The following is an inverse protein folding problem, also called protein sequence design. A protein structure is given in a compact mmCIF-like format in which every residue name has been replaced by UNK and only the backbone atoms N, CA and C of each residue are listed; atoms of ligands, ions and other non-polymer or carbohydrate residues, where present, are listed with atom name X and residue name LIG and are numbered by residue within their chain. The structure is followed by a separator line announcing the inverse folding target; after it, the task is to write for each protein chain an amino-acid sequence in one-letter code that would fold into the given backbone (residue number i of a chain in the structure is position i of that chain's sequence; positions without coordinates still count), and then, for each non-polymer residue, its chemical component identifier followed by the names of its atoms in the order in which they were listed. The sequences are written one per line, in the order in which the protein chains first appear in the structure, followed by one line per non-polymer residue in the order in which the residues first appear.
data_IF_559024839315
#
_entry.id   IF_559024839315
#
_cell.length_a   1.000
_cell.length_b   1.000
_cell.length_c   1.000
_cell.angle_alpha   90.00
_cell.angle_beta   90.00
_cell.angle_gamma   90.00
#
_symmetry.space_group_name_H-M   'P 1'
#
loop_
_entity.id
_entity.type
_entity.pdbx_description
1 polymer ?
#
# COMPACT_ATOMS: atom_id res chain seq x y z
N UNK A 1 6.59 24.50 28.47
CA UNK A 1 7.62 24.73 28.59
C UNK A 1 7.82 26.07 28.26
N UNK A 2 9.23 26.74 29.18
CA UNK A 2 9.22 28.22 28.86
C UNK A 2 10.41 28.69 28.22
N UNK A 3 9.70 29.54 27.26
CA UNK A 3 10.81 29.30 26.46
C UNK A 3 11.85 31.04 26.56
N UNK A 4 11.59 31.24 28.51
CA UNK A 4 12.21 32.04 28.44
C UNK A 4 13.39 31.80 29.31
N UNK A 5 14.44 30.29 29.19
CA UNK A 5 15.38 30.10 29.06
C UNK A 5 16.64 30.06 27.35
N UNK A 6 15.78 30.64 26.83
CA UNK A 6 17.25 30.52 25.54
C UNK A 6 17.57 32.00 25.45
N UNK A 7 18.13 32.39 25.26
CA UNK A 7 18.71 33.77 24.38
C UNK A 7 18.19 33.72 22.72
N UNK A 8 17.27 34.66 22.48
CA UNK A 8 17.15 35.21 21.37
C UNK A 8 17.76 35.07 20.57
N UNK A 9 19.28 35.14 20.87
CA UNK A 9 20.19 35.38 19.82
C UNK A 9 20.33 34.02 19.18
N UNK A 10 19.94 32.75 19.90
CA UNK A 10 20.14 31.64 19.30
C UNK A 10 19.18 30.73 18.92
N UNK A 11 18.39 31.35 18.05
CA UNK A 11 17.12 30.69 17.71
C UNK A 11 16.50 31.60 17.12
N UNK A 12 16.75 31.13 15.18
CA UNK A 12 16.31 32.15 14.01
C UNK A 12 15.38 31.59 12.96
N UNK A 13 13.68 32.02 13.22
CA UNK A 13 13.04 31.49 12.74
C UNK A 13 12.78 32.59 11.30
N UNK A 14 13.25 31.95 9.97
CA UNK A 14 13.14 32.38 9.03
C UNK A 14 11.86 33.04 7.86
N UNK A 15 10.56 32.30 8.62
CA UNK A 15 9.51 32.11 8.40
C UNK A 15 10.04 31.44 6.51
N UNK A 16 8.67 32.09 5.56
CA UNK A 16 8.80 31.41 4.48
C UNK A 16 9.89 32.05 3.89
N UNK A 17 10.87 31.60 3.15
CA UNK A 17 11.76 32.30 2.18
C UNK A 17 12.25 31.66 1.06
N UNK A 18 12.86 32.69 -0.05
CA UNK A 18 13.32 32.19 -1.54
C UNK A 18 14.14 30.33 -1.68
N UNK A 19 13.84 29.61 -2.88
CA UNK A 19 14.60 28.77 -2.44
C UNK A 19 16.48 28.96 -2.63
N UNK A 20 16.72 30.28 -2.95
CA UNK A 20 18.28 30.79 -3.15
C UNK A 20 18.47 30.70 -1.89
N UNK A 21 17.61 31.21 -0.52
CA UNK A 21 17.85 31.55 0.41
C UNK A 21 17.88 29.93 1.26
N UNK A 22 17.15 29.25 0.80
CA UNK A 22 17.29 27.57 1.73
C UNK A 22 18.30 26.87 1.42
N UNK A 23 18.83 27.22 -0.36
CA UNK A 23 20.41 26.63 -0.95
C UNK A 23 21.45 27.24 0.14
N UNK A 24 21.74 28.63 0.53
CA UNK A 24 22.41 29.07 1.32
C UNK A 24 22.34 28.79 2.52
N UNK A 25 21.25 28.34 3.21
CA UNK A 25 21.10 28.00 4.47
C UNK A 25 21.59 26.13 4.67
N UNK A 26 21.41 25.42 3.67
CA UNK A 26 21.69 24.73 3.74
C UNK A 26 23.42 24.36 3.36
N UNK A 27 23.79 25.34 2.55
CA UNK A 27 25.42 25.27 2.10
C UNK A 27 26.27 25.84 3.64
N UNK A 28 25.78 26.33 4.39
CA UNK A 28 25.98 26.96 5.99
C UNK A 28 25.21 26.14 7.03
N UNK A 29 25.01 24.92 7.03
CA UNK A 29 24.25 23.92 8.17
C UNK A 29 25.44 23.34 7.91
N UNK A 30 25.87 22.60 9.61
CA UNK A 30 26.73 22.05 9.83
C UNK A 30 25.79 20.36 10.26
N UNK A 31 24.44 20.52 10.37
CA UNK A 31 23.56 19.41 10.40
C UNK A 31 22.13 19.61 10.37
N UNK A 32 21.42 18.90 9.88
CA UNK A 32 19.96 19.19 9.71
C UNK A 32 19.13 17.99 10.51
N UNK A 33 18.42 18.46 11.27
CA UNK A 33 17.59 17.78 12.18
C UNK A 33 16.24 17.54 11.99
N UNK A 34 15.55 16.51 11.78
CA UNK A 34 14.30 16.37 11.31
C UNK A 34 13.33 15.33 12.28
N UNK A 35 12.85 16.64 12.93
CA UNK A 35 11.63 16.19 14.12
C UNK A 35 10.15 15.73 13.79
N UNK A 36 10.07 15.45 12.62
CA UNK A 36 8.51 15.46 11.73
C UNK A 36 8.42 13.60 12.26
N UNK A 37 6.85 13.66 12.89
CA UNK A 37 6.65 12.23 13.37
C UNK A 37 5.45 12.26 11.75
N UNK A 38 5.21 12.54 10.92
CA UNK A 38 4.90 12.01 9.78
C UNK A 38 5.55 13.19 8.79
N UNK A 39 6.60 12.17 7.97
CA UNK A 39 7.12 12.78 7.15
C UNK A 39 6.74 11.69 5.70
N UNK A 40 6.90 12.24 4.14
CA UNK A 40 6.44 11.27 3.36
C UNK A 40 7.85 11.33 2.65
N UNK A 41 7.99 11.45 1.05
CA UNK A 41 9.16 10.93 0.74
C UNK A 41 10.55 11.76 1.54
N UNK A 42 10.26 12.99 1.92
CA UNK A 42 11.11 13.80 3.04
C UNK A 42 12.25 14.10 1.77
N UNK A 43 11.96 15.21 0.81
CA UNK A 43 12.53 15.74 -0.08
C UNK A 43 13.75 16.55 0.57
N UNK A 44 13.16 17.29 1.82
CA UNK A 44 14.63 18.17 2.69
C UNK A 44 15.36 17.44 3.16
N UNK A 45 15.32 16.08 3.64
CA UNK A 45 16.25 15.18 3.86
C UNK A 45 17.33 14.66 2.81
N UNK A 46 16.72 14.24 1.37
CA UNK A 46 17.79 14.25 0.38
C UNK A 46 18.54 15.63 -0.19
N UNK A 47 17.63 16.98 0.24
CA UNK A 47 18.64 17.99 -0.41
C UNK A 47 19.70 18.46 0.32
N UNK A 48 19.63 18.28 1.87
CA UNK A 48 20.45 18.08 2.92
C UNK A 48 21.69 17.48 2.84
N UNK A 49 21.28 16.04 2.24
CA UNK A 49 22.74 15.08 2.12
C UNK A 49 23.16 15.72 0.63
N UNK A 50 22.02 16.03 -0.36
CA UNK A 50 22.82 16.74 -1.41
C UNK A 50 23.98 17.67 -1.44
N UNK A 51 23.32 18.15 -0.65
CA UNK A 51 24.33 19.50 0.51
C UNK A 51 25.45 19.55 1.01
N UNK A 52 25.76 18.41 1.37
CA UNK A 52 26.95 17.45 1.97
C UNK A 52 26.39 17.20 3.12
N UNK A 53 25.36 18.27 4.13
CA UNK A 53 25.13 18.48 5.29
C UNK A 53 24.63 16.85 6.20
N UNK A 54 25.33 16.66 7.07
CA UNK A 54 25.18 15.46 7.81
C UNK A 54 23.32 15.27 8.39
N UNK A 55 22.53 14.34 8.34
CA UNK A 55 20.82 14.57 8.41
C UNK A 55 20.89 13.62 9.28
N UNK A 56 19.99 13.95 10.95
CA UNK A 56 19.42 13.24 12.10
C UNK A 56 18.12 13.54 11.45
N UNK A 57 17.25 12.23 11.50
CA UNK A 57 16.18 12.37 11.51
C UNK A 57 14.98 11.39 12.45
N UNK A 58 13.90 11.60 13.06
CA UNK A 58 13.14 10.76 13.49
C UNK A 58 12.88 9.86 12.56
N UNK A 59 13.15 8.51 13.22
CA UNK A 59 12.47 7.18 12.35
C UNK A 59 11.25 6.81 12.24
N UNK A 60 10.16 7.71 11.46
CA UNK A 60 8.64 7.48 11.42
C UNK A 60 8.94 7.37 10.06
N UNK A 61 7.41 7.22 9.88
CA UNK A 61 6.78 6.85 8.36
C UNK A 61 7.52 6.26 7.30
N UNK A 62 7.90 7.26 6.16
CA UNK A 62 9.20 7.30 5.03
C UNK A 62 10.36 7.56 5.10
N UNK A 63 10.94 8.26 6.29
CA UNK A 63 12.10 8.57 6.78
C UNK A 63 12.62 7.91 6.78
N UNK A 64 12.69 6.07 7.55
CA UNK A 64 13.66 5.44 7.15
C UNK A 64 14.28 4.76 5.69
N UNK A 65 12.84 4.58 5.14
CA UNK A 65 13.41 4.09 3.78
C UNK A 65 14.04 5.17 2.48
N UNK A 66 13.98 6.60 2.85
CA UNK A 66 14.20 7.40 2.35
C UNK A 66 16.21 7.50 2.45
N UNK A 67 16.39 7.54 3.58
CA UNK A 67 17.66 7.69 4.31
C UNK A 67 18.44 6.61 4.20
N UNK A 68 17.58 5.24 4.50
CA UNK A 68 18.47 3.90 4.19
C UNK A 68 19.58 3.80 4.92
N UNK A 69 21.02 3.77 4.90
CA UNK A 69 21.75 4.21 5.28
C UNK A 69 22.77 5.16 5.32
N UNK A 70 22.15 6.19 4.68
CA UNK A 70 22.39 7.74 4.61
C UNK A 70 22.76 8.67 5.72
N UNK A 71 22.08 8.07 6.73
CA UNK A 71 22.53 9.38 7.95
C UNK A 71 21.86 8.73 9.22
N UNK A 72 21.50 9.60 10.21
CA UNK A 72 21.28 8.87 11.83
C UNK A 72 19.56 8.80 11.93
N UNK A 73 19.11 7.07 12.04
CA UNK A 73 17.39 7.31 12.41
C UNK A 73 17.50 7.55 14.10
N UNK A 74 16.82 8.09 14.35
CA UNK A 74 16.82 8.36 16.13
C UNK A 74 14.92 7.55 15.96
N UNK A 75 15.14 6.49 17.15
CA UNK A 75 14.16 5.78 17.46
C UNK A 75 13.24 6.39 18.27
N UNK A 76 13.89 6.55 19.52
CA UNK A 76 14.17 7.41 20.47
C UNK A 76 14.08 8.99 20.98
N UNK A 77 12.98 9.63 21.23
CA UNK A 77 12.77 11.18 21.02
C UNK A 77 14.12 11.56 22.14
N UNK A 78 15.06 11.38 22.88
CA UNK A 78 15.44 11.69 24.18
C UNK A 78 16.24 13.10 23.84
N UNK A 79 15.88 14.44 24.01
CA UNK A 79 16.35 15.25 23.79
C UNK A 79 18.04 15.57 24.20
N UNK A 80 18.32 15.50 25.39
CA UNK A 80 20.18 15.28 25.90
C UNK A 80 20.42 14.49 24.74
N UNK A 81 20.32 13.14 24.77
CA UNK A 81 21.04 12.54 23.79
C UNK A 81 21.09 12.64 21.97
N UNK A 82 20.32 13.68 21.80
CA UNK A 82 19.75 14.18 20.55
C UNK A 82 21.27 15.33 20.22
N UNK A 83 20.97 16.20 21.45
CA UNK A 83 21.92 17.33 21.66
C UNK A 83 23.36 16.86 21.47
N UNK A 84 23.51 15.77 22.30
CA UNK A 84 25.05 15.03 22.57
C UNK A 84 25.35 14.34 21.03
N UNK A 85 24.59 13.83 20.44
CA UNK A 85 24.79 13.66 19.48
C UNK A 85 24.96 13.92 18.36
N UNK A 86 24.19 15.32 17.96
CA UNK A 86 24.57 16.67 17.15
C UNK A 86 26.15 17.19 17.76
N UNK A 87 26.07 17.25 18.72
CA UNK A 87 27.45 17.68 18.74
C UNK A 87 28.84 16.89 18.61
N UNK A 88 28.46 15.51 18.60
CA UNK A 88 29.76 14.52 18.09
C UNK A 88 29.88 14.69 16.51
N UNK A 89 28.94 15.38 15.75
CA UNK A 89 28.23 14.90 14.18
C UNK A 89 29.10 16.12 13.63
N UNK A 90 29.03 17.10 14.95
CA UNK A 90 30.11 18.15 14.30
C UNK A 90 31.12 18.27 14.75
N UNK A 91 31.92 17.92 15.49
CA UNK A 91 32.86 17.89 16.76
C UNK A 91 33.80 17.10 15.64
N UNK A 92 33.27 15.75 15.47
CA UNK A 92 34.13 14.28 15.40
C UNK A 92 34.13 14.33 13.38
N UNK A 93 35.38 14.68 13.08
CA UNK A 93 35.23 15.09 11.55
C UNK A 93 35.07 13.57 10.75
N UNK A 94 36.11 12.58 11.40
CA UNK A 94 35.84 10.95 11.30
C UNK A 94 34.24 10.29 11.23
N UNK A 95 33.71 10.69 12.28
CA UNK A 95 32.20 10.31 11.99
C UNK A 95 31.39 11.50 11.46
N UNK A 96 31.55 12.38 11.03
CA UNK A 96 30.75 13.41 10.06
C UNK A 96 31.12 12.75 8.80
N UNK A 97 32.54 12.53 7.63
CA UNK A 97 33.05 12.13 6.95
C UNK A 97 32.12 10.48 6.92
N UNK A 98 32.16 9.83 7.59
CA UNK A 98 31.64 8.43 7.34
C UNK A 98 29.87 8.34 7.09
N UNK A 99 28.92 9.31 7.85
CA UNK A 99 28.02 9.82 7.34
C UNK A 99 27.49 10.21 6.03
N UNK A 100 28.61 11.18 5.52
CA UNK A 100 28.78 11.87 4.10
C UNK A 100 28.92 10.95 3.06
N UNK A 101 29.64 9.98 3.52
CA UNK A 101 30.14 9.03 2.36
C UNK A 101 28.57 8.20 2.10
N UNK A 102 28.15 7.96 3.17
CA UNK A 102 26.85 6.78 3.13
C UNK A 102 25.97 7.52 2.83
N UNK A 103 25.60 8.90 2.64
CA UNK A 103 24.47 9.68 1.90
C UNK A 103 25.09 10.14 1.04
N UNK A 104 26.27 9.92 0.35
CA UNK A 104 27.03 9.85 -0.95
C UNK A 104 26.41 8.89 -1.81
N UNK A 105 26.34 7.57 -1.17
CA UNK A 105 25.76 6.15 -1.71
C UNK A 105 24.31 5.97 -1.44
N UNK A 106 23.74 6.59 -0.41
CA UNK A 106 22.03 6.96 -0.76
C UNK A 106 21.81 7.74 -1.63
N UNK A 107 22.36 8.60 -1.86
CA UNK A 107 21.67 9.45 -3.28
C UNK A 107 22.23 8.79 -4.54
N UNK A 108 22.87 8.34 -4.97
CA UNK A 108 23.08 7.04 -5.63
C UNK A 108 21.53 6.26 -6.59
N UNK A 109 20.53 6.48 -4.93
CA UNK A 109 19.29 5.32 -5.35
C UNK A 109 18.40 6.48 -6.12
N UNK A 110 18.77 7.46 -6.12
CA UNK A 110 18.07 8.96 -6.56
C UNK A 110 18.50 10.03 -7.39
N UNK A 111 19.59 9.17 -8.16
CA UNK A 111 19.99 9.95 -9.36
C UNK A 111 19.14 9.60 -10.67
N UNK A 112 19.19 10.87 -11.44
CA UNK A 112 18.40 11.22 -12.88
C UNK A 112 18.32 9.58 -13.79
N UNK A 113 19.73 9.18 -13.77
CA UNK A 113 20.00 7.84 -14.62
C UNK A 113 19.46 7.08 -14.42
N UNK A 114 19.41 6.71 -12.73
CA UNK A 114 18.84 4.91 -12.41
C UNK A 114 17.25 5.34 -12.37
N UNK A 115 16.62 6.75 -11.94
CA UNK A 115 15.34 7.07 -12.15
C UNK A 115 14.81 6.85 -13.86
N UNK A 116 15.58 7.46 -14.86
CA UNK A 116 15.73 7.03 -16.24
C UNK A 116 15.61 5.35 -16.59
N UNK A 117 16.55 5.07 -16.34
CA UNK A 117 16.63 3.66 -16.57
C UNK A 117 15.64 2.65 -16.39
N UNK A 118 15.26 2.78 -15.22
CA UNK A 118 13.99 2.03 -14.26
C UNK A 118 12.49 2.66 -15.45
N UNK A 119 12.60 3.88 -15.92
CA UNK A 119 11.32 4.40 -16.36
C UNK A 119 11.67 4.15 -17.87
N UNK A 120 12.75 3.68 -18.55
CA UNK A 120 12.86 3.09 -19.52
C UNK A 120 12.94 1.63 -19.54
N UNK A 121 12.91 1.32 -18.81
CA UNK A 121 13.29 -0.70 -18.85
C UNK A 121 11.42 -1.08 -18.45
N UNK A 122 10.76 0.07 -18.36
CA UNK A 122 9.34 -0.41 -17.60
C UNK A 122 8.82 0.42 -19.30
N UNK A 123 8.98 1.20 -19.44
CA UNK A 123 8.30 1.43 -21.38
C UNK A 123 8.94 0.54 -22.41
N UNK A 124 9.87 -0.17 -22.02
CA UNK A 124 10.44 -0.96 -23.57
C UNK A 124 9.59 -2.43 -22.79
N UNK A 125 8.93 -2.86 -21.44
CA UNK A 125 8.73 -3.82 -21.47
C UNK A 125 7.15 -4.00 -22.16
N UNK A 126 6.41 -2.46 -21.99
CA UNK A 126 5.33 -2.74 -22.27
C UNK A 126 4.86 -2.83 -23.78
N UNK A 127 5.66 -2.29 -24.53
CA UNK A 127 5.72 -2.38 -26.21
C UNK A 127 6.05 -3.61 -27.30
N UNK A 128 6.61 -4.48 -27.03
CA UNK A 128 7.25 -5.77 -27.46
C UNK A 128 6.63 -6.88 -27.77
N UNK A 129 5.45 -7.25 -26.93
CA UNK A 129 4.59 -8.42 -26.61
C UNK A 129 4.55 -9.53 -27.89
N UNK A 130 5.31 -10.99 -27.74
CA UNK A 130 5.21 -11.72 -28.57
C UNK A 130 4.25 -12.50 -28.12
N UNK A 131 3.07 -13.44 -28.87
CA UNK A 131 2.58 -14.27 -28.21
C UNK A 131 2.49 -15.88 -28.45
N UNK A 132 2.22 -17.34 -28.06
CA UNK A 132 2.40 -18.40 -28.61
C UNK A 132 1.02 -19.80 -28.35
N UNK A 133 1.61 -20.37 -28.93
CA UNK A 133 -0.10 -21.31 -28.82
C UNK A 133 -0.09 -22.87 -28.00
N UNK A 134 -0.28 -22.99 -26.89
CA UNK A 134 -0.20 -24.28 -26.45
C UNK A 134 -1.60 -24.96 -25.42
N UNK A 135 -2.90 -24.22 -26.28
CA UNK A 135 -3.97 -24.42 -25.32
C UNK A 135 -4.68 -25.64 -26.08
N UNK A 136 -4.03 -26.63 -26.68
CA UNK A 136 -4.62 -28.07 -26.99
C UNK A 136 -3.62 -29.15 -26.17
N UNK A 137 -4.02 -29.59 -25.04
CA UNK A 137 -4.43 -30.87 -24.28
C UNK A 137 -4.52 -30.91 -23.14
N UNK A 138 -5.97 -30.70 -22.78
CA UNK A 138 -6.55 -30.95 -21.70
C UNK A 138 -6.90 -32.46 -21.41
N UNK A 139 -6.33 -33.29 -21.05
CA UNK A 139 -7.49 -34.35 -20.53
C UNK A 139 -7.58 -34.35 -19.27
N UNK A 140 -9.10 -34.85 -18.55
CA UNK A 140 -9.71 -34.65 -17.55
C UNK A 140 -10.20 -35.79 -16.80
N UNK A 141 -9.50 -36.92 -16.11
CA UNK A 141 -10.01 -38.14 -16.02
C UNK A 141 -9.15 -38.42 -15.10
N UNK A 142 -8.88 -37.89 -13.62
CA UNK A 142 -9.29 -39.07 -11.98
C UNK A 142 -9.19 -37.75 -10.81
N UNK A 143 -10.12 -38.13 -10.06
CA UNK A 143 -10.21 -36.65 -8.95
C UNK A 143 -9.15 -37.65 -8.23
N UNK A 144 -8.65 -36.76 -7.23
CA UNK A 144 -7.49 -35.77 -6.51
C UNK A 144 -6.50 -36.01 -6.94
N UNK A 145 -6.10 -34.34 -7.87
CA UNK A 145 -5.52 -33.33 -8.10
C UNK A 145 -4.46 -33.68 -7.29
N UNK A 146 -2.94 -33.65 -7.94
CA UNK A 146 -1.56 -34.13 -6.77
C UNK A 146 -1.77 -32.61 -6.23
N UNK A 147 -1.20 -33.10 -4.64
CA UNK A 147 -1.23 -31.99 -4.00
C UNK A 147 -0.49 -31.18 -4.33
N UNK A 148 -0.18 -29.95 -4.43
CA UNK A 148 1.11 -29.35 -4.94
C UNK A 148 2.19 -29.14 -3.96
N UNK A 149 3.53 -29.18 -4.35
CA UNK A 149 4.21 -29.77 -3.37
C UNK A 149 4.29 -28.86 -2.02
N UNK A 150 4.16 -28.74 -0.84
CA UNK A 150 3.92 -28.40 0.40
C UNK A 150 5.10 -27.69 0.43
N UNK A 151 4.88 -26.43 0.90
CA UNK A 151 5.60 -25.15 0.89
C UNK A 151 6.34 -25.89 2.60
N UNK A 152 7.85 -25.78 2.38
CA UNK A 152 8.23 -26.22 3.46
C UNK A 152 8.65 -25.19 4.75
N UNK A 153 7.46 -24.15 4.42
CA UNK A 153 7.45 -23.35 5.81
C UNK A 153 6.44 -23.26 6.84
N UNK A 154 5.67 -24.26 5.93
CA UNK A 154 4.22 -24.86 6.72
C UNK A 154 4.46 -26.12 7.29
N UNK A 155 3.89 -26.71 8.33
CA UNK A 155 3.44 -27.75 8.59
C UNK A 155 2.11 -28.42 7.46
N UNK A 156 2.02 -29.72 7.30
CA UNK A 156 0.86 -30.30 6.10
C UNK A 156 -0.37 -29.94 6.90
N UNK A 157 -0.42 -30.06 8.48
CA UNK A 157 -1.49 -29.62 8.86
C UNK A 157 -2.26 -28.23 9.06
N UNK A 158 -1.43 -27.60 9.14
CA UNK A 158 -1.61 -25.73 8.78
C UNK A 158 -1.88 -24.94 7.58
N UNK A 159 -2.25 -25.99 6.58
CA UNK A 159 -2.48 -25.12 4.87
C UNK A 159 -4.05 -24.55 5.41
N UNK A 160 -4.66 -23.45 4.86
CA UNK A 160 -5.99 -23.24 4.56
C UNK A 160 -6.50 -24.41 3.15
N UNK A 161 -7.72 -24.49 3.52
CA UNK A 161 -8.22 -25.47 2.99
C UNK A 161 -8.43 -24.81 1.37
N UNK A 162 -9.15 -23.93 1.52
CA UNK A 162 -10.12 -22.51 0.12
C UNK A 162 -9.21 -21.80 0.75
N UNK A 163 -7.96 -21.20 -0.17
CA UNK A 163 -7.50 -20.24 -0.20
C UNK A 163 -8.31 -19.06 -1.65
N UNK A 164 -8.92 -17.64 -1.03
CA UNK A 164 -9.09 -16.95 -2.35
C UNK A 164 -7.98 -15.63 -1.88
N UNK A 165 -8.12 -14.69 -3.09
CA UNK A 165 -7.30 -13.30 -2.74
C UNK A 165 -8.61 -12.39 -3.43
N UNK A 166 -8.78 -11.49 -2.71
CA UNK A 166 -9.21 -10.29 -3.55
C UNK A 166 -8.24 -9.14 -4.14
N UNK A 167 -8.27 -9.30 -5.23
CA UNK A 167 -7.76 -8.26 -5.92
C UNK A 167 -8.39 -6.42 -6.08
N UNK A 168 -7.88 -5.76 -5.96
CA UNK A 168 -8.96 -4.50 -6.05
C UNK A 168 -7.62 -3.26 -5.96
N UNK A 169 -8.54 -2.26 -6.49
CA UNK A 169 -8.23 -1.07 -6.22
C UNK A 169 -8.53 0.36 -5.15
N UNK A 170 -7.67 0.97 -4.72
CA UNK A 170 -8.35 1.59 -3.51
C UNK A 170 -9.56 2.36 -3.95
N UNK A 171 -10.72 2.41 -2.71
CA UNK A 171 -12.06 3.14 -2.94
C UNK A 171 -12.70 2.28 -4.08
N UNK A 172 -12.44 1.02 -4.56
CA UNK A 172 -13.49 0.74 -5.34
C UNK A 172 -14.22 -0.40 -5.04
N UNK A 173 -14.39 -0.11 -3.46
CA UNK A 173 -15.91 -0.78 -2.41
C UNK A 173 -15.36 -2.03 -1.73
N UNK A 174 -14.02 -2.34 -2.05
CA UNK A 174 -13.59 -4.48 -1.16
C UNK A 174 -13.86 -3.87 0.11
N UNK A 175 -13.79 -3.11 0.54
CA UNK A 175 -13.97 -3.23 2.52
C UNK A 175 -15.94 -3.69 2.28
N UNK A 176 -16.82 -3.01 1.77
CA UNK A 176 -17.56 -3.66 1.79
C UNK A 176 -18.01 -4.93 1.27
N UNK A 177 -17.03 -5.30 0.17
CA UNK A 177 -17.39 -7.01 -0.24
C UNK A 177 -16.64 -7.84 1.08
N UNK A 178 -15.57 -7.29 1.71
CA UNK A 178 -15.06 -8.17 2.89
C UNK A 178 -16.13 -8.35 3.99
N UNK A 179 -17.03 -6.72 4.61
CA UNK A 179 -18.12 -7.32 5.19
C UNK A 179 -19.68 -7.95 5.04
N UNK A 180 -19.62 -8.52 3.74
CA UNK A 180 -20.24 -9.32 3.32
C UNK A 180 -20.16 -10.84 3.56
N UNK A 181 -18.89 -10.95 2.67
CA UNK A 181 -18.13 -12.24 3.22
C UNK A 181 -17.70 -12.32 4.78
N UNK A 182 -17.72 -11.74 5.18
CA UNK A 182 -17.14 -12.34 6.50
C UNK A 182 -18.48 -12.50 7.52
N UNK A 183 -19.85 -11.69 6.58
CA UNK A 183 -21.23 -11.95 8.18
C UNK A 183 -21.95 -13.61 6.69
N UNK A 184 -21.34 -14.10 5.80
CA UNK A 184 -21.66 -14.89 5.09
C UNK A 184 -20.68 -16.23 5.37
N UNK A 185 -20.01 -16.44 6.21
CA UNK A 185 -19.15 -17.75 6.64
C UNK A 185 -18.13 -17.19 6.14
N UNK A 186 -17.73 -16.37 4.65
CA UNK A 186 -16.71 -16.80 3.62
C UNK A 186 -14.82 -16.60 4.69
N UNK A 187 -14.80 -16.90 5.40
CA UNK A 187 -13.62 -16.26 6.07
C UNK A 187 -14.05 -14.91 6.41
N UNK A 188 -12.85 -14.47 6.75
CA UNK A 188 -12.37 -12.55 7.40
C UNK A 188 -11.79 -12.05 6.59
N UNK A 189 -11.80 -11.97 5.13
CA UNK A 189 -10.93 -11.36 4.03
C UNK A 189 -10.64 -9.63 4.81
N UNK A 190 -9.32 -9.04 4.63
CA UNK A 190 -9.17 -8.11 5.08
C UNK A 190 -7.54 -7.89 4.13
N UNK A 191 -7.00 -6.25 4.47
CA UNK A 191 -5.55 -6.47 3.88
C UNK A 191 -4.71 -7.25 5.03
N UNK A 192 -4.74 -7.90 5.52
CA UNK A 192 -3.60 -8.63 6.37
C UNK A 192 -1.97 -8.19 5.60
N UNK A 193 -1.89 -8.28 4.56
CA UNK A 193 -0.25 -8.22 4.33
C UNK A 193 -0.17 -6.71 3.52
N UNK A 194 -0.69 -5.73 4.33
CA UNK A 194 -0.76 -4.22 4.04
C UNK A 194 1.30 -4.00 3.98
N UNK A 195 2.33 -3.03 3.17
CA UNK A 195 3.04 -2.84 3.57
C UNK A 195 3.19 -1.50 3.46
N UNK A 196 4.02 -0.90 4.05
CA UNK A 196 4.93 -1.99 4.63
C UNK A 196 4.68 -2.94 6.44
N UNK A 197 5.48 -4.08 6.08
CA UNK A 197 5.17 -5.25 7.33
C UNK A 197 5.19 -4.52 8.48
N UNK A 198 4.77 -4.91 9.11
CA UNK A 198 4.75 -4.77 10.95
C UNK A 198 4.90 -3.30 11.35
N UNK A 199 4.58 -2.39 10.05
CA UNK A 199 3.84 -0.56 10.24
C UNK A 199 2.77 -0.81 9.72
N UNK A 200 2.11 -0.67 8.50
CA UNK A 200 1.12 -0.84 8.03
C UNK A 200 -0.26 -2.04 9.05
N UNK A 201 0.63 -3.20 8.85
CA UNK A 201 -0.81 -3.98 9.57
C UNK A 201 0.09 -4.25 11.42
N UNK A 202 0.57 -3.23 11.98
CA UNK A 202 0.71 -3.35 12.95
C UNK A 202 -0.31 -3.78 14.50
N UNK A 203 -1.77 -3.62 14.20
CA UNK A 203 -2.51 -4.16 14.56
C UNK A 203 -2.60 -5.31 14.66
N UNK A 204 -2.34 -6.17 13.21
CA UNK A 204 -2.42 -7.65 12.93
C UNK A 204 -1.50 -8.18 13.79
N UNK A 205 -0.41 -7.92 14.10
CA UNK A 205 0.87 -8.37 14.70
C UNK A 205 0.26 -8.48 16.42
N UNK A 206 -0.49 -7.49 16.69
CA UNK A 206 -0.71 -7.05 18.33
C UNK A 206 -2.22 -8.30 18.46
N UNK A 207 -2.85 -8.38 17.57
CA UNK A 207 -4.18 -9.25 17.30
C UNK A 207 -3.71 -11.13 17.59
N UNK A 208 -2.01 -11.01 16.60
CA UNK A 208 -1.55 -12.35 17.06
C UNK A 208 -0.88 -12.67 18.25
N UNK A 209 -0.59 -11.81 18.65
CA UNK A 209 0.24 -11.86 19.78
C UNK A 209 1.62 -12.15 19.41
N UNK A 210 2.18 -11.50 17.89
CA UNK A 210 3.03 -12.07 17.81
C UNK A 210 4.25 -10.64 17.35
N UNK A 211 5.33 -11.15 17.37
CA UNK A 211 6.40 -10.12 17.56
C UNK A 211 6.36 -9.01 15.93
N UNK A 212 6.64 -7.48 15.79
CA UNK A 212 6.49 -6.51 14.86
C UNK A 212 7.68 -7.03 13.27
N UNK A 213 8.38 -7.68 14.24
CA UNK A 213 9.39 -8.07 13.34
C UNK A 213 9.63 -9.48 12.76
N UNK A 214 8.51 -10.24 13.33
CA UNK A 214 8.81 -11.92 12.86
C UNK A 214 7.42 -12.01 12.31
N UNK A 215 7.67 -12.10 10.65
CA UNK A 215 6.87 -12.26 9.28
C UNK A 215 6.38 -13.39 9.68
N UNK A 216 7.06 -14.42 9.81
CA UNK A 216 7.19 -15.48 9.38
C UNK A 216 6.21 -16.37 10.59
N UNK A 217 6.27 -16.12 12.10
CA UNK A 217 5.17 -16.90 13.24
C UNK A 217 4.07 -15.97 13.11
N UNK A 218 4.40 -14.40 12.39
CA UNK A 218 2.93 -13.58 11.99
C UNK A 218 2.11 -14.76 10.70
N UNK A 219 2.27 -14.91 9.52
CA UNK A 219 1.97 -15.70 8.51
C UNK A 219 1.16 -17.67 9.11
N UNK A 220 2.07 -17.94 10.24
CA UNK A 220 1.66 -18.84 10.89
C UNK A 220 0.37 -18.60 11.58
N UNK A 221 0.56 -17.61 12.23
CA UNK A 221 -0.54 -17.76 13.49
C UNK A 221 -1.75 -16.83 12.47
N UNK A 222 -1.50 -15.84 11.46
CA UNK A 222 -2.53 -15.78 10.58
C UNK A 222 -3.53 -17.01 10.12
N UNK A 223 -3.03 -17.70 9.54
CA UNK A 223 -3.82 -18.72 8.72
C UNK A 223 -4.30 -20.02 10.07
N UNK A 224 -3.90 -20.18 10.77
CA UNK A 224 -4.59 -20.77 12.16
C UNK A 224 -5.65 -19.87 12.65
N UNK A 225 -5.60 -18.80 12.98
CA UNK A 225 -6.18 -18.20 13.47
C UNK A 225 -7.68 -17.61 12.26
N UNK A 226 -7.26 -17.59 11.21
CA UNK A 226 -8.46 -16.63 10.31
C UNK A 226 -8.95 -17.76 9.04
N UNK A 227 -8.62 -19.30 9.53
CA UNK A 227 -9.51 -20.25 8.57
C UNK A 227 -10.30 -21.33 9.18
N UNK A 228 -10.75 -20.66 10.54
CA UNK A 228 -11.38 -21.72 11.37
C UNK A 228 -12.14 -23.16 11.08
N UNK A 229 -12.74 -22.43 9.27
CA UNK A 229 -14.01 -23.82 8.91
C UNK A 229 -12.95 -23.39 7.68
N UNK A 230 -11.69 -23.38 7.44
CA UNK A 230 -10.63 -23.73 6.27
C UNK A 230 -10.72 -22.76 5.40
N UNK A 231 -11.48 -21.78 4.88
CA UNK A 231 -11.72 -20.72 4.46
C UNK A 231 -10.89 -19.45 4.78
N UNK A 232 -9.71 -19.42 4.09
CA UNK A 232 -8.92 -18.47 4.27
C UNK A 232 -9.07 -17.49 2.53
N UNK A 233 -9.21 -16.08 3.60
CA UNK A 233 -9.68 -14.88 2.51
C UNK A 233 -8.23 -13.89 2.61
N UNK A 234 -7.94 -13.44 1.60
CA UNK A 234 -7.68 -11.72 1.81
C UNK A 234 -7.67 -10.59 0.48
N UNK A 235 -7.38 -9.49 0.98
CA UNK A 235 -7.57 -8.39 -0.30
C UNK A 235 -6.45 -7.45 -0.20
N UNK A 236 -5.78 -7.66 -1.19
CA UNK A 236 -4.40 -7.14 -1.75
C UNK A 236 -4.47 -6.14 -2.88
N UNK A 237 -3.45 -4.70 -2.30
CA UNK A 237 -3.52 -4.23 -3.35
C UNK A 237 -2.26 -4.63 -4.69
N UNK A 238 -1.83 -3.69 -5.53
CA UNK A 238 -1.06 -4.65 -6.63
C UNK A 238 0.14 -4.49 -5.82
N UNK A 239 1.09 -3.72 -5.03
CA UNK A 239 2.25 -3.33 -4.59
C UNK A 239 2.29 -4.30 -3.33
N UNK A 240 1.12 -4.58 -2.82
CA UNK A 240 0.88 -5.16 -1.34
C UNK A 240 1.17 -7.03 -2.27
N UNK A 241 0.95 -7.11 -3.21
CA UNK A 241 1.76 -8.63 -4.31
C UNK A 241 3.02 -8.91 -3.54
N UNK A 242 3.33 -7.74 -4.75
CA UNK A 242 4.68 -7.52 -4.64
C UNK A 242 5.62 -7.79 -3.64
N UNK A 243 5.21 -6.70 -2.10
CA UNK A 243 5.84 -6.90 -1.07
C UNK A 243 5.59 -8.00 -0.12
N UNK A 244 4.43 -9.05 -0.37
CA UNK A 244 4.54 -10.23 0.11
C UNK A 244 5.68 -11.32 -0.49
N UNK A 245 5.09 -11.47 -1.84
CA UNK A 245 6.56 -12.00 -2.77
C UNK A 245 8.06 -12.02 -2.05
N UNK A 246 8.22 -10.86 -1.76
CA UNK A 246 9.55 -10.54 -1.93
C UNK A 246 9.61 -10.56 -0.10
N UNK A 247 9.01 -10.67 0.63
CA UNK A 247 9.45 -11.04 2.20
C UNK A 247 9.13 -12.26 1.98
N UNK A 248 8.31 -13.09 1.16
CA UNK A 248 8.59 -13.97 1.51
C UNK A 248 10.01 -15.05 0.79
N UNK A 249 10.26 -14.71 -0.18
CA UNK A 249 11.63 -15.03 -1.02
C UNK A 249 12.87 -14.74 0.13
N UNK A 250 12.60 -14.07 1.31
CA UNK A 250 13.68 -13.88 2.03
C UNK A 250 14.00 -15.59 3.19
N UNK A 251 12.50 -16.00 3.05
CA UNK A 251 12.29 -17.50 3.78
C UNK A 251 12.60 -18.53 2.31
N UNK A 252 11.76 -18.48 1.43
CA UNK A 252 12.01 -19.36 -0.09
C UNK A 252 12.27 -19.42 -0.86
N UNK A 253 13.38 -18.61 -1.62
CA UNK A 253 13.79 -17.93 -2.88
C UNK A 253 13.12 -18.91 -3.92
N UNK A 254 12.37 -19.93 -3.98
CA UNK A 254 11.61 -20.78 -5.00
C UNK A 254 10.23 -19.93 -4.91
N UNK A 255 9.77 -19.28 -4.41
CA UNK A 255 8.12 -18.55 -4.22
C UNK A 255 8.73 -17.11 -5.24
N UNK A 256 7.59 -17.47 -6.03
CA UNK A 256 7.46 -16.39 -7.51
C UNK A 256 6.20 -15.60 -7.21
N UNK A 257 5.38 -16.51 -7.16
CA UNK A 257 4.31 -15.53 -6.71
C UNK A 257 3.04 -15.89 -5.89
N UNK A 258 2.07 -15.80 -5.62
CA UNK A 258 1.03 -15.81 -4.62
C UNK A 258 0.57 -17.41 -4.20
N UNK A 259 0.55 -18.33 -5.47
CA UNK A 259 -0.15 -19.60 -5.96
C UNK A 259 1.14 -20.59 -5.42
N UNK A 260 2.56 -20.18 -5.01
CA UNK A 260 3.74 -20.77 -4.43
C UNK A 260 3.34 -20.57 -3.23
N UNK A 261 2.45 -19.08 -2.10
CA UNK A 261 2.41 -19.54 -0.83
C UNK A 261 1.23 -19.68 -0.25
N UNK A 262 0.33 -19.98 -1.28
CA UNK A 262 -0.71 -20.22 -0.99
C UNK A 262 -1.85 -21.24 -2.51
N UNK A 263 -1.07 -22.36 -2.60
CA UNK A 263 -1.76 -23.26 -3.49
C UNK A 263 -3.25 -23.54 -3.54
N UNK A 264 -3.75 -23.27 -5.03
CA UNK A 264 -5.08 -23.48 -5.46
C UNK A 264 -6.11 -22.34 -4.95
N UNK A 265 -5.35 -21.25 -5.02
CA UNK A 265 -5.72 -19.64 -4.78
C UNK A 265 -6.48 -19.31 -6.02
N UNK A 266 -7.68 -19.00 -5.38
CA UNK A 266 -9.04 -18.84 -6.17
C UNK A 266 -8.84 -16.76 -6.35
N UNK A 267 -8.89 -16.33 -7.63
CA UNK A 267 -8.57 -14.62 -7.42
C UNK A 267 -10.37 -14.08 -7.78
N UNK A 268 -10.62 -13.38 -6.56
CA UNK A 268 -11.94 -12.07 -7.10
C UNK A 268 -10.80 -10.78 -7.75
N UNK A 269 -11.72 -10.71 -8.84
CA UNK A 269 -11.41 -9.32 -9.22
C UNK A 269 -12.37 -7.95 -8.76
N UNK A 270 -12.21 -7.18 -8.01
CA UNK A 270 -13.72 -6.47 -7.91
C UNK A 270 -12.46 -4.67 -8.63
N UNK A 271 -13.75 -4.62 -9.28
CA UNK A 271 -13.56 -2.90 -9.98
C UNK A 271 -14.49 -1.79 -9.70
N UNK A 272 -14.40 -0.88 -10.15
CA UNK A 272 -15.09 0.19 -9.66
C UNK A 272 -15.82 0.93 -11.36
N UNK A 273 -17.10 0.93 -12.09
CA UNK A 273 -17.09 1.37 -13.20
C UNK A 273 -16.76 3.18 -13.34
N UNK A 274 -17.48 4.07 -12.24
CA UNK A 274 -16.98 5.43 -12.60
C UNK A 274 -15.76 5.48 -11.70
N UNK A 275 -14.53 6.23 -12.60
CA UNK A 275 -13.10 6.09 -12.05
C UNK A 275 -13.29 7.35 -11.88
N UNK A 276 -13.61 8.37 -12.63
CA UNK A 276 -13.37 9.75 -11.78
C UNK A 276 -14.51 9.61 -9.90
N UNK A 277 -15.45 9.05 -10.28
CA UNK A 277 -15.91 9.18 -9.10
C UNK A 277 -15.54 8.17 -7.86
N UNK A 278 -14.37 7.27 -8.44
CA UNK A 278 -13.24 6.64 -7.25
C UNK A 278 -12.26 7.62 -7.03
N UNK A 279 -11.58 8.26 -8.06
CA UNK A 279 -10.24 9.10 -8.03
C UNK A 279 -10.66 10.10 -7.09
N UNK A 280 -12.24 10.90 -7.08
CA UNK A 280 -12.14 11.57 -6.33
C UNK A 280 -12.59 11.08 -5.04
N UNK A 281 -13.08 10.17 -4.58
CA UNK A 281 -13.49 9.20 -3.29
C UNK A 281 -11.96 9.37 -2.71
N UNK A 282 -11.12 8.95 -3.57
CA UNK A 282 -9.18 8.39 -2.91
C UNK A 282 -9.07 9.75 -2.74
N UNK A 283 -9.21 11.03 -3.60
CA UNK A 283 -8.38 12.33 -2.78
C UNK A 283 -8.57 12.86 -1.92
N UNK A 284 -10.41 12.41 -1.94
CA UNK A 284 -11.26 12.51 -0.49
C UNK A 284 -10.55 12.06 1.20
N UNK A 285 -10.13 10.93 0.56
CA UNK A 285 -9.86 10.26 1.63
C UNK A 285 -8.29 10.27 2.31
N UNK A 286 -7.59 11.04 1.28
CA UNK A 286 -6.05 10.97 1.72
C UNK A 286 -6.08 12.43 1.93
N UNK A 287 -6.58 13.00 1.60
CA UNK A 287 -6.78 14.49 2.37
C UNK A 287 -7.16 14.77 3.35
N UNK A 288 -8.45 13.90 3.82
CA UNK A 288 -9.03 13.75 5.45
C UNK A 288 -8.38 12.78 6.62
N UNK A 289 -7.54 12.00 5.80
CA UNK A 289 -6.81 10.48 6.36
C UNK A 289 -7.89 10.13 6.86
N UNK A 290 -8.85 9.97 6.25
CA UNK A 290 -10.44 9.24 6.71
C UNK A 290 -10.89 7.86 5.85
N UNK A 291 -10.59 6.75 6.18
CA UNK A 291 -10.23 5.65 5.23
C UNK A 291 -11.74 4.84 5.12
N UNK A 292 -12.79 5.02 6.40
CA UNK A 292 -14.02 4.28 6.59
C UNK A 292 -15.06 4.97 7.36
N UNK A 293 -15.91 5.20 7.36
CA UNK A 293 -17.42 5.56 7.72
C UNK A 293 -17.49 4.70 9.31
N UNK A 294 -17.63 5.35 10.09
CA UNK A 294 -18.76 6.34 11.27
C UNK A 294 -17.98 6.94 11.53
N UNK A 295 -17.68 8.41 11.90
CA UNK A 295 -17.86 8.93 12.47
C UNK A 295 -18.19 10.67 12.47
N UNK A 296 -19.79 10.37 13.06
CA UNK A 296 -20.60 11.38 13.29
C UNK A 296 -20.46 12.35 14.21
N UNK A 297 -18.95 13.47 14.17
CA UNK A 297 -19.07 14.48 15.19
C UNK A 297 -18.06 15.42 14.45
N UNK A 298 -17.38 15.60 13.33
CA UNK A 298 -16.74 16.38 13.39
C UNK A 298 -16.26 17.35 11.65
N UNK A 299 -16.80 18.00 11.50
CA UNK A 299 -16.76 19.36 10.22
C UNK A 299 -15.38 19.33 9.82
N UNK A 300 -14.77 18.19 9.22
CA UNK A 300 -13.80 17.94 8.45
C UNK A 300 -13.91 18.84 6.73
N UNK A 301 -12.63 20.04 7.10
CA UNK A 301 -12.67 20.59 5.91
C UNK A 301 -12.67 20.08 4.68
N UNK A 302 -13.78 20.50 3.74
CA UNK A 302 -13.57 20.02 2.12
C UNK A 302 -12.43 20.02 1.34
N UNK A 303 -11.25 19.10 0.90
CA UNK A 303 -10.34 19.60 0.28
C UNK A 303 -10.47 20.80 -1.05
N UNK A 304 -9.84 21.44 -1.48
CA UNK A 304 -9.89 22.41 -2.10
C UNK A 304 -9.45 21.32 -3.99
N UNK A 305 -10.55 22.05 -4.71
CA UNK A 305 -10.15 21.48 -6.02
C UNK A 305 -8.42 21.59 -6.64
N UNK A 306 -8.19 20.07 -6.81
CA UNK A 306 -6.73 19.72 -7.69
C UNK A 306 -7.10 19.17 -8.76
N UNK A 307 -6.99 19.45 -9.97
CA UNK A 307 -6.87 18.75 -11.24
C UNK A 307 -5.76 17.98 -10.99
N UNK A 308 -4.51 18.11 -10.95
CA UNK A 308 -3.10 17.26 -10.90
C UNK A 308 -3.64 16.35 -9.62
N UNK A 309 -3.82 16.52 -8.28
CA UNK A 309 -3.99 15.31 -7.56
C UNK A 309 -4.89 14.16 -8.23
N UNK A 310 -6.51 14.82 -8.67
CA UNK A 310 -6.89 13.52 -9.34
C UNK A 310 -6.70 13.03 -10.19
N UNK A 311 -6.00 13.99 -11.23
CA UNK A 311 -5.04 13.28 -11.99
C UNK A 311 -4.64 11.90 -11.85
N UNK A 312 -3.47 12.09 -10.72
CA UNK A 312 -2.75 11.30 -10.75
C UNK A 312 -3.43 10.10 -9.67
N UNK A 313 -4.49 10.42 -8.86
CA UNK A 313 -5.41 9.62 -8.43
C UNK A 313 -6.13 8.90 -9.54
N UNK A 314 -6.30 9.36 -10.72
CA UNK A 314 -6.81 8.73 -12.14
C UNK A 314 -6.28 7.64 -12.24
N UNK A 315 -5.35 8.33 -12.93
CA UNK A 315 -3.93 7.21 -13.90
C UNK A 315 -3.52 5.94 -12.37
N UNK A 316 -3.43 6.32 -11.40
CA UNK A 316 -2.87 5.13 -10.52
C UNK A 316 -4.09 4.22 -10.13
N UNK A 317 -5.31 4.49 -10.10
CA UNK A 317 -6.08 3.66 -10.49
C UNK A 317 -6.13 2.44 -11.49
N UNK A 318 -5.83 3.59 -13.00
CA UNK A 318 -6.01 2.68 -14.53
C UNK A 318 -4.56 1.81 -14.33
N UNK A 319 -3.08 2.36 -13.44
CA UNK A 319 -2.52 1.77 -14.24
C UNK A 319 -2.61 0.34 -13.10
N UNK A 320 -3.15 0.67 -11.80
CA UNK A 320 -2.99 -0.55 -10.91
C UNK A 320 -4.20 -1.86 -11.58
N UNK A 321 -5.26 -1.65 -11.94
CA UNK A 321 -5.79 -2.24 -12.54
C UNK A 321 -5.39 -2.89 -13.86
N UNK A 322 -4.60 -2.30 -14.73
CA UNK A 322 -4.20 -2.54 -15.74
C UNK A 322 -3.21 -3.63 -15.42
N UNK A 323 -1.91 -3.35 -14.31
CA UNK A 323 -1.19 -4.85 -13.88
C UNK A 323 -1.92 -5.90 -13.28
N UNK A 324 -3.16 -5.80 -12.43
CA UNK A 324 -3.67 -6.87 -12.36
C UNK A 324 -4.24 -7.45 -13.26
N UNK A 325 -4.80 -7.16 -14.34
CA UNK A 325 -5.36 -7.51 -15.53
C UNK A 325 -4.14 -8.47 -15.79
N UNK A 326 -3.04 -7.72 -16.32
CA UNK A 326 -2.13 -8.32 -17.16
C UNK A 326 -1.02 -9.38 -16.28
N UNK A 327 -1.37 -9.35 -14.29
CA UNK A 327 -1.32 -10.45 -14.04
C UNK A 327 -2.02 -11.86 -14.69
N UNK A 328 -3.35 -11.70 -14.57
CA UNK A 328 -4.10 -12.56 -14.32
C UNK A 328 -4.10 -13.14 -16.46
N UNK A 329 -3.69 -12.41 -17.09
CA UNK A 329 -3.49 -12.59 -18.44
C UNK A 329 -1.94 -13.39 -18.30
N UNK A 330 -1.02 -13.04 -17.85
CA UNK A 330 0.67 -14.01 -17.99
C UNK A 330 0.57 -14.70 -17.01
N UNK A 331 -0.32 -15.24 -15.60
CA UNK A 331 -0.40 -16.16 -14.79
C UNK A 331 -1.67 -17.37 -15.42
N UNK A 332 -2.48 -16.96 -16.42
CA UNK A 332 -3.44 -17.66 -17.18
C UNK A 332 -4.63 -17.84 -15.72
N UNK A 333 -4.76 -16.85 -15.02
CA UNK A 333 -5.75 -16.74 -14.03
C UNK A 333 -7.32 -16.38 -14.15
N UNK A 334 -7.82 -16.91 -14.06
CA UNK A 334 -9.65 -16.59 -14.76
C UNK A 334 -9.99 -16.33 -13.30
N UNK A 335 -9.75 -14.82 -12.91
CA UNK A 335 -10.83 -14.24 -11.56
C UNK A 335 -12.24 -14.13 -11.66
N UNK A 336 -12.80 -14.54 -11.27
CA UNK A 336 -14.07 -14.20 -10.84
C UNK A 336 -14.60 -12.20 -10.67
N UNK A 337 -14.90 -12.04 -11.68
CA UNK A 337 -14.82 -10.22 -11.80
C UNK A 337 -16.17 -10.01 -11.66
N UNK A 338 -16.21 -8.79 -10.89
CA UNK A 338 -17.22 -7.94 -10.87
C UNK A 338 -17.04 -6.73 -10.62
N UNK A 339 -18.72 -5.79 -10.37
CA UNK A 339 -18.22 -4.17 -10.22
C UNK A 339 -18.84 -4.03 -8.82
N UNK A 340 -17.87 -3.14 -8.77
CA UNK A 340 -18.58 -2.12 -7.26
C UNK A 340 -20.82 -2.24 -7.55
N UNK A 341 -20.76 -1.81 -8.48
CA UNK A 341 -22.04 -1.02 -9.15
C UNK A 341 -23.34 -2.44 -8.98
N UNK A 342 -22.55 -3.51 -8.94
CA UNK A 342 -23.30 -4.91 -9.04
C UNK A 342 -23.64 -5.39 -8.09
N UNK A 343 -22.09 -5.16 -6.99
CA UNK A 343 -22.59 -5.58 -5.56
C UNK A 343 -23.61 -4.27 -4.64
N UNK A 344 -23.76 -3.57 -5.04
CA UNK A 344 -24.77 -2.60 -4.97
C UNK A 344 -26.17 -2.63 -5.14
N UNK A 345 -26.55 -3.34 -6.77
CA UNK A 345 -27.26 -3.42 -7.02
C UNK A 345 -28.41 -4.72 -6.61
N UNK A 346 -27.17 -5.73 -6.40
CA UNK A 346 -27.71 -7.69 -5.56
C UNK A 346 -26.28 -7.88 -4.85
N UNK A 347 -26.42 -7.52 -3.20
CA UNK A 347 -24.72 -8.09 -2.49
C UNK A 347 -25.28 -9.43 -2.98
N UNK A 348 -26.75 -10.07 -2.43
CA UNK A 348 -26.89 -11.55 -2.32
C UNK A 348 -26.25 -12.45 -2.89
N UNK A 349 -26.83 -12.16 -4.45
CA UNK A 349 -26.14 -12.61 -5.95
C UNK A 349 -25.04 -12.72 -6.02
N UNK A 350 -24.14 -11.72 -5.58
CA UNK A 350 -22.39 -11.80 -5.69
C UNK A 350 -21.94 -12.38 -4.58
N UNK A 351 -22.46 -12.50 -3.50
CA UNK A 351 -22.16 -13.38 -2.40
C UNK A 351 -22.52 -14.92 -3.03
N UNK A 352 -23.40 -15.50 -3.52
CA UNK A 352 -23.70 -16.68 -3.62
C UNK A 352 -22.74 -16.72 -4.84
N UNK A 353 -22.45 -16.24 -5.98
CA UNK A 353 -21.42 -16.51 -7.17
C UNK A 353 -20.09 -16.56 -6.67
N UNK A 354 -19.90 -15.95 -6.05
CA UNK A 354 -18.31 -16.19 -4.79
C UNK A 354 -18.76 -17.56 -4.19
N UNK A 355 -19.41 -17.71 -3.47
CA UNK A 355 -19.07 -19.09 -2.88
C UNK A 355 -19.10 -20.12 -3.35
N UNK A 356 -20.29 -20.15 -5.11
CA UNK A 356 -19.96 -21.09 -5.85
C UNK A 356 -18.76 -21.06 -6.26
N UNK A 357 -17.91 -19.98 -6.93
CA UNK A 357 -16.68 -19.72 -7.28
C UNK A 357 -15.44 -20.30 -6.74
N UNK A 358 -15.39 -20.17 -5.12
CA UNK A 358 -14.66 -20.99 -4.37
C UNK A 358 -15.20 -21.97 -3.89
N UNK A 359 -15.82 -22.62 -4.32
CA UNK A 359 -16.59 -24.04 -3.81
C UNK A 359 -16.51 -24.07 -2.60
N UNK A 360 -17.05 -22.73 -1.51
CA UNK A 360 -17.38 -22.84 -0.20
C UNK A 360 -18.16 -24.06 -0.34
N UNK A 361 -18.32 -24.55 0.56
CA UNK A 361 -19.41 -25.94 1.62
C UNK A 361 -20.48 -25.42 1.79
N UNK A 362 -21.73 -25.56 1.32
CA UNK A 362 -22.75 -25.23 1.91
C UNK A 362 -23.24 -25.08 3.50
N UNK A 363 -22.73 -26.00 3.96
CA UNK A 363 -23.01 -26.32 5.41
C UNK A 363 -21.87 -25.16 6.28
N UNK A 364 -21.16 -24.32 5.42
CA UNK A 364 -20.06 -23.32 6.13
C UNK A 364 -20.85 -21.86 5.76
N UNK A 365 -21.78 -22.10 4.90
CA UNK A 365 -22.27 -20.56 4.99
C UNK A 365 -23.52 -20.50 5.73
N UNK A 366 -23.73 -19.20 5.86
CA UNK A 366 -24.62 -18.53 7.41
C UNK A 366 -26.14 -18.56 6.54
N UNK A 367 -27.56 -19.12 6.79
CA UNK A 367 -28.52 -18.81 6.47
C UNK A 367 -28.76 -17.85 6.14
N UNK A 368 -29.48 -18.21 4.50
CA UNK A 368 -29.92 -16.55 3.54
C UNK A 368 -30.88 -15.24 4.84
N UNK A 369 -31.19 -15.81 5.92
CA UNK A 369 -32.47 -14.82 6.42
C UNK A 369 -31.66 -13.82 7.30
N UNK A 370 -30.17 -13.73 7.75
CA UNK A 370 -30.05 -12.96 8.72
C UNK A 370 -28.89 -12.25 8.47
N UNK A 371 -28.51 -11.52 7.06
CA UNK A 371 -27.86 -10.82 6.78
C UNK A 371 -28.22 -9.04 5.77
N UNK A 372 -29.12 -8.38 6.63
CA UNK A 372 -29.45 -7.14 6.21
C UNK A 372 -28.39 -6.31 7.05
N UNK A 373 -26.93 -6.26 6.20
CA UNK A 373 -26.33 -5.58 6.68
C UNK A 373 -26.65 -3.89 6.49
N UNK A 374 -27.17 -3.31 7.71
CA UNK A 374 -27.85 -1.88 7.59
C UNK A 374 -26.48 -0.79 7.21
N UNK A 375 -26.49 -0.55 5.89
CA UNK A 375 -25.75 -0.18 5.10
C UNK A 375 -25.03 1.16 5.84
N UNK A 376 -24.30 1.23 6.47
CA UNK A 376 -24.16 2.74 7.26
C UNK A 376 -23.04 3.34 6.35
N UNK A 377 -22.99 2.90 4.84
CA UNK A 377 -22.16 3.45 3.75
C UNK A 377 -23.40 4.35 3.62
N UNK A 378 -23.37 5.31 4.21
CA UNK A 378 -24.23 6.86 3.53
C UNK A 378 -23.18 7.49 2.55
N UNK A 379 -23.74 7.38 0.98
CA UNK A 379 -23.23 7.56 0.13
C UNK A 379 -22.80 8.58 -0.02
N UNK A 380 -21.37 8.81 0.24
CA UNK A 380 -20.15 10.06 0.11
C UNK A 380 -20.75 10.90 -0.98
N UNK A 381 -21.35 10.47 -2.06
CA UNK A 381 -21.52 11.12 -3.44
C UNK A 381 -22.64 12.55 -2.69
N UNK A 382 -21.99 13.57 -1.86
CA UNK A 382 -22.87 14.92 -1.97
C UNK A 382 -22.60 15.68 -3.12
N UNK A 383 -23.20 16.65 -3.24
CA UNK A 383 -23.13 17.49 -3.99
C UNK A 383 -21.86 18.02 -4.46
N UNK A 384 -20.65 18.17 -3.45
CA UNK A 384 -19.62 18.79 -3.54
C UNK A 384 -19.05 17.43 -4.52
N UNK A 385 -18.99 16.16 -4.01
CA UNK A 385 -18.36 15.18 -4.81
C UNK A 385 -19.23 15.50 -6.27
N UNK A 386 -20.19 15.35 -6.74
CA UNK A 386 -20.57 15.41 -8.08
C UNK A 386 -19.90 16.87 -9.18
N UNK A 387 -19.75 18.08 -8.24
CA UNK A 387 -19.11 19.33 -8.45
C UNK A 387 -17.89 18.94 -9.10
N UNK A 388 -17.26 18.22 -8.23
CA UNK A 388 -15.76 17.71 -8.34
C UNK A 388 -15.55 17.40 -9.65
N UNK A 389 -16.16 16.15 -9.60
CA UNK A 389 -16.25 14.76 -10.88
C UNK A 389 -16.27 15.59 -12.00
N UNK A 390 -17.48 16.60 -12.01
CA UNK A 390 -17.95 17.00 -13.15
C UNK A 390 -16.88 17.76 -13.70
N UNK A 391 -16.42 18.96 -13.14
CA UNK A 391 -15.24 19.68 -13.39
C UNK A 391 -13.66 18.71 -13.60
N UNK A 392 -13.83 18.08 -13.14
CA UNK A 392 -11.93 17.40 -13.62
C UNK A 392 -12.34 16.21 -14.79
N UNK A 393 -13.89 15.97 -15.08
CA UNK A 393 -13.93 15.01 -16.03
C UNK A 393 -13.87 16.57 -17.13
N UNK A 394 -14.76 17.63 -17.02
CA UNK A 394 -14.38 18.72 -17.85
C UNK A 394 -12.73 19.20 -18.49
N UNK A 395 -12.05 19.46 -17.44
CA UNK A 395 -10.81 19.55 -17.63
C UNK A 395 -9.89 18.44 -18.37
N UNK A 396 -10.42 17.47 -18.32
CA UNK A 396 -9.72 15.96 -18.34
C UNK A 396 -9.70 16.38 -20.18
N UNK A 397 -10.82 16.27 -20.22
CA UNK A 397 -11.32 16.37 -22.20
C UNK A 397 -10.34 17.47 -22.27
N UNK A 398 -10.44 18.51 -22.47
CA UNK A 398 -9.88 19.82 -22.77
C UNK A 398 -8.41 19.10 -23.00
N UNK A 399 -7.38 18.28 -21.91
CA UNK A 399 -6.28 18.01 -22.10
C UNK A 399 -6.10 17.38 -23.05
N UNK A 400 -7.00 16.46 -23.40
CA UNK A 400 -7.14 15.11 -24.84
C UNK A 400 -7.51 15.55 -25.93
N UNK A 401 -8.00 16.84 -26.18
CA UNK A 401 -7.04 17.54 -27.24
C UNK A 401 -6.49 18.01 -27.74
N UNK A 402 -5.45 18.22 -27.11
CA UNK A 402 -4.71 18.91 -27.26
C UNK A 402 -2.91 17.85 -28.14
N UNK A 403 -3.69 16.85 -28.06
CA UNK A 403 -2.66 15.75 -28.31
C UNK A 403 -2.72 15.01 -29.65
N UNK A 404 -3.79 15.80 -30.34
CA UNK A 404 -3.77 14.74 -31.73
C UNK A 404 -2.94 16.13 -32.71
#
# INVERSE_FOLDING_TARGET
MRLSLISAERICFTGKISDESVRTLYRNAHVFLSASEHEGFGMPLIEAMAFGVPVLAKASSAVPETMGQGGILINEWDIPKIAELMNIVVADQNVRQKILDKQTENLTRFSRQNAQVRLKAAVDYLLHQTESPLFEKLDVTTGVGEIGKPLKLFNQKTQPVLPYMIAFTMRCGSTLLCEYLTANGLGRPTEYFQYPHGVKNAWLYDALGVSKTDFKQMMQELIKQCSPNGIFGAKMLWYHKQALIEEMQKHDPHIQEIEDIFPNTRWIYMQRKDKVAQAVSLWRAEYSGRWHSPDHAHKTKKPKYNFRALYLMYVSILAEEQAWERYFKDQAITPFSFYYEDLLADPRKIISQIADFIEAPSHLLVSEADVELETQLEKLADSYSQEISARFLKELNITGSIAG
#
